data_IF_270713104313
#
_entry.id   IF_270713104313
#
_cell.length_a   1.000
_cell.length_b   1.000
_cell.length_c   1.000
_cell.angle_alpha   90.00
_cell.angle_beta   90.00
_cell.angle_gamma   90.00
#
_symmetry.space_group_name_H-M   'P 1'
#
loop_
_entity.id
_entity.type
_entity.pdbx_description
1 polymer ?
#
# COMPACT_ATOMS: atom_id res chain seq x y z
N UNK A 1 25.75 -55.27 -6.33
CA UNK A 1 25.22 -54.87 -5.47
C UNK A 1 25.45 -53.41 -4.85
N UNK A 2 26.60 -52.81 -5.05
CA UNK A 2 27.04 -51.61 -4.12
C UNK A 2 27.08 -50.67 -6.00
N UNK A 3 26.59 -50.85 -6.71
CA UNK A 3 26.20 -50.21 -7.34
C UNK A 3 24.40 -49.67 -7.53
N UNK A 4 23.59 -50.40 -7.47
CA UNK A 4 22.30 -49.95 -6.95
C UNK A 4 22.40 -49.02 -5.67
N UNK A 5 23.22 -49.21 -4.61
CA UNK A 5 23.11 -48.38 -3.41
C UNK A 5 23.36 -46.72 -3.58
N UNK A 6 24.42 -47.12 -4.50
CA UNK A 6 25.02 -45.43 -4.90
C UNK A 6 23.86 -44.72 -5.89
N UNK A 7 23.52 -45.33 -6.42
CA UNK A 7 22.59 -45.24 -7.58
C UNK A 7 21.16 -44.40 -6.52
N UNK A 8 21.13 -44.91 -6.08
CA UNK A 8 19.54 -44.58 -5.02
C UNK A 8 19.90 -43.88 -3.70
N UNK A 9 21.29 -42.92 -3.59
CA UNK A 9 21.60 -42.51 -2.62
C UNK A 9 22.18 -40.87 -3.52
N UNK A 10 22.21 -41.17 -4.96
CA UNK A 10 22.51 -40.46 -5.88
C UNK A 10 20.69 -39.29 -5.86
N UNK A 11 19.83 -40.17 -6.33
CA UNK A 11 18.40 -40.04 -6.46
C UNK A 11 17.80 -39.10 -5.23
N UNK A 12 18.28 -39.82 -4.09
CA UNK A 12 17.77 -38.67 -2.59
C UNK A 12 18.25 -37.64 -2.61
N UNK A 13 19.78 -37.46 -2.79
CA UNK A 13 20.58 -36.34 -3.03
C UNK A 13 19.87 -35.31 -3.83
N UNK A 14 19.05 -35.70 -5.36
CA UNK A 14 18.99 -34.88 -6.34
C UNK A 14 17.53 -34.74 -5.95
N UNK A 15 16.61 -35.12 -5.65
CA UNK A 15 15.89 -35.04 -4.80
C UNK A 15 15.46 -34.09 -4.07
N UNK A 16 15.98 -33.63 -3.35
CA UNK A 16 16.15 -32.73 -1.91
C UNK A 16 16.41 -30.90 -2.34
N UNK A 17 16.69 -31.07 -3.57
CA UNK A 17 16.61 -29.56 -4.29
C UNK A 17 15.91 -29.11 -5.15
N UNK A 18 14.40 -29.77 -4.80
CA UNK A 18 13.20 -28.94 -5.33
C UNK A 18 12.34 -28.37 -4.60
N UNK A 19 12.53 -28.08 -3.55
CA UNK A 19 11.65 -27.17 -2.34
C UNK A 19 12.43 -25.98 -2.34
N UNK A 20 12.97 -25.31 -3.18
CA UNK A 20 13.10 -23.64 -3.26
C UNK A 20 11.36 -23.36 -3.56
N UNK A 21 10.97 -23.17 -2.32
CA UNK A 21 9.35 -22.66 -2.15
C UNK A 21 10.00 -20.99 -2.26
N UNK A 22 9.93 -20.50 -4.05
CA UNK A 22 9.87 -19.03 -4.04
C UNK A 22 8.59 -18.52 -3.39
N UNK A 23 8.49 -18.09 -1.66
CA UNK A 23 7.61 -17.73 -1.39
C UNK A 23 7.65 -16.07 -1.97
N UNK A 24 6.14 -15.99 -2.95
CA UNK A 24 5.68 -14.34 -3.26
C UNK A 24 5.68 -13.34 -1.79
N UNK A 25 6.86 -12.77 -1.40
CA UNK A 25 6.46 -11.50 -0.50
C UNK A 25 5.34 -10.57 -0.60
N UNK A 26 4.07 -10.86 -0.37
CA UNK A 26 3.23 -9.39 -0.66
C UNK A 26 3.63 -8.49 0.45
N UNK A 27 3.45 -7.63 0.03
CA UNK A 27 3.45 -6.41 1.28
C UNK A 27 1.93 -6.30 1.81
N UNK A 28 2.40 -6.18 3.26
CA UNK A 28 1.12 -5.97 4.43
C UNK A 28 0.66 -4.74 3.72
N UNK A 29 -0.56 -4.59 4.90
CA UNK A 29 -1.32 -3.44 4.95
C UNK A 29 -0.14 -2.49 5.50
N UNK A 30 0.48 -2.44 7.05
CA UNK A 30 1.25 -1.59 7.15
C UNK A 30 2.39 -0.90 6.06
N UNK A 31 2.93 -1.49 5.25
CA UNK A 31 3.82 -1.05 3.95
C UNK A 31 2.88 -0.20 3.08
N UNK A 32 1.71 -0.80 2.25
CA UNK A 32 1.03 0.05 1.46
C UNK A 32 0.13 1.07 2.29
N UNK A 33 -0.07 0.79 3.43
CA UNK A 33 -0.43 2.83 3.87
C UNK A 33 0.97 3.38 4.21
N UNK A 34 1.76 3.09 4.34
CA UNK A 34 3.32 3.79 4.45
C UNK A 34 3.80 4.15 3.39
N UNK A 35 3.80 3.47 2.25
CA UNK A 35 3.97 3.87 0.83
C UNK A 35 2.91 4.64 0.37
N UNK A 36 1.33 4.81 0.65
CA UNK A 36 -0.12 5.85 0.05
C UNK A 36 0.67 7.25 0.95
N UNK A 37 1.24 7.15 2.09
CA UNK A 37 1.61 8.07 2.73
C UNK A 37 2.53 8.99 2.26
N UNK A 38 3.65 8.15 1.81
CA UNK A 38 4.94 8.47 1.17
C UNK A 38 4.42 9.05 -0.33
N UNK A 39 3.65 8.43 -0.78
CA UNK A 39 3.30 8.99 -1.65
C UNK A 39 2.29 10.70 -2.06
N UNK A 40 2.02 10.33 -0.86
CA UNK A 40 0.98 11.92 -1.24
C UNK A 40 2.16 13.03 -0.40
N UNK A 41 3.16 13.12 0.10
CA UNK A 41 3.95 13.50 0.44
C UNK A 41 4.95 14.24 -0.69
N UNK A 42 5.77 12.97 -1.41
CA UNK A 42 5.85 13.59 -2.85
C UNK A 42 5.48 14.14 -3.95
N UNK A 43 4.22 13.82 -3.64
CA UNK A 43 3.38 14.62 -4.90
C UNK A 43 3.22 15.89 -5.35
N UNK A 44 3.59 17.06 -4.52
CA UNK A 44 3.57 18.18 -4.92
C UNK A 44 2.26 18.82 -5.13
N UNK A 45 1.59 18.07 -5.14
CA UNK A 45 0.22 18.31 -5.08
C UNK A 45 -1.03 18.92 -4.27
N UNK A 46 -1.78 20.10 -4.54
CA UNK A 46 -2.46 20.51 -3.46
C UNK A 46 -3.58 19.60 -2.96
N UNK A 47 -4.33 19.94 -1.54
CA UNK A 47 -5.25 19.24 -1.51
C UNK A 47 -6.30 20.01 -0.46
N UNK A 48 -7.49 19.35 -1.20
CA UNK A 48 -8.63 20.39 -0.66
C UNK A 48 -9.79 19.51 0.44
N UNK A 49 -9.74 20.25 1.36
CA UNK A 49 -10.53 20.03 2.70
C UNK A 49 -11.21 20.64 2.89
N UNK A 50 -12.46 20.98 2.70
CA UNK A 50 -13.62 21.40 3.41
C UNK A 50 -13.22 22.75 2.92
N UNK A 51 -13.15 23.31 1.17
CA UNK A 51 -12.93 24.42 0.96
C UNK A 51 -11.65 25.21 1.23
N UNK A 52 -11.33 24.55 2.06
CA UNK A 52 -9.44 24.79 2.43
C UNK A 52 -8.36 23.92 1.70
N UNK A 53 -7.38 24.40 0.87
CA UNK A 53 -6.11 24.56 0.39
C UNK A 53 -5.23 23.97 1.62
N UNK A 54 -4.16 22.73 1.52
CA UNK A 54 -3.11 22.53 2.14
C UNK A 54 -2.31 21.64 0.87
N UNK A 55 -1.00 21.95 1.68
CA UNK A 55 0.11 21.20 0.80
C UNK A 55 0.05 19.74 1.00
N UNK A 56 1.11 19.28 0.31
CA UNK A 56 1.42 17.74 0.44
C UNK A 56 1.65 17.55 1.81
N UNK A 57 2.73 18.16 2.44
CA UNK A 57 3.42 17.65 3.41
C UNK A 57 2.11 18.23 4.44
N UNK A 58 1.27 19.23 4.85
CA UNK A 58 0.49 18.95 5.80
C UNK A 58 -1.06 18.00 5.60
N UNK A 59 -1.27 17.71 4.35
CA UNK A 59 -1.79 16.87 3.95
C UNK A 59 -1.62 15.44 4.46
N UNK A 60 -0.53 14.95 4.32
CA UNK A 60 0.30 13.40 4.83
C UNK A 60 0.42 13.26 6.25
N UNK A 61 0.98 14.98 6.82
CA UNK A 61 0.62 14.70 8.58
C UNK A 61 -0.59 14.29 9.14
N UNK A 62 -1.77 15.60 8.86
CA UNK A 62 -3.18 15.21 8.93
C UNK A 62 -3.80 13.56 8.83
N UNK A 63 -3.37 13.19 7.19
CA UNK A 63 -3.82 12.00 7.17
C UNK A 63 -3.02 11.10 8.50
N UNK A 64 -2.06 10.81 8.57
CA UNK A 64 -1.40 9.47 9.25
C UNK A 64 -1.36 10.08 10.80
N UNK A 65 -1.94 11.42 11.49
CA UNK A 65 -2.48 11.67 13.10
C UNK A 65 -3.76 11.26 13.00
N UNK A 66 -4.84 11.25 12.00
CA UNK A 66 -6.42 10.26 12.13
C UNK A 66 -5.62 9.01 11.70
N UNK A 67 -4.80 8.54 10.91
CA UNK A 67 -4.67 6.93 10.81
C UNK A 67 -3.54 6.65 12.46
N UNK A 68 -3.25 7.20 13.12
CA UNK A 68 -2.36 6.64 14.23
C UNK A 68 -3.86 6.50 15.51
N UNK A 69 -4.25 7.44 15.52
CA UNK A 69 -5.15 7.21 16.50
C UNK A 69 -6.74 6.35 16.49
N UNK A 70 -6.81 5.62 14.92
CA UNK A 70 -7.58 4.97 14.97
C UNK A 70 -7.32 3.27 14.03
N UNK A 71 -5.80 3.22 14.10
CA UNK A 71 -5.04 2.30 13.51
C UNK A 71 -5.58 0.58 13.36
N UNK A 72 -5.77 0.55 14.89
CA UNK A 72 -6.62 -0.84 15.74
C UNK A 72 -7.78 -1.00 14.91
N UNK A 73 -8.74 0.12 14.53
CA UNK A 73 -9.95 -0.55 13.50
C UNK A 73 -9.84 0.02 12.19
N UNK A 74 -8.47 -0.04 11.33
CA UNK A 74 -8.24 -0.19 10.27
C UNK A 74 -7.50 -1.45 9.49
N UNK A 75 -8.10 -2.27 9.11
CA UNK A 75 -7.86 -3.23 8.56
C UNK A 75 -7.41 -3.79 7.15
N UNK A 76 -7.57 -2.96 6.27
CA UNK A 76 -7.48 -3.06 5.09
C UNK A 76 -6.77 -1.41 4.74
N UNK A 77 -5.66 -1.29 3.75
CA UNK A 77 -5.31 -0.43 2.97
C UNK A 77 -6.69 0.53 2.39
N UNK A 78 -7.95 -0.07 1.75
CA UNK A 78 -9.16 0.45 1.24
C UNK A 78 -10.15 0.91 2.10
N UNK A 79 -9.89 0.37 3.21
CA UNK A 79 -10.40 1.28 4.39
C UNK A 79 -10.05 1.97 4.93
N UNK A 80 -8.50 2.49 4.60
CA UNK A 80 -7.78 3.92 4.89
C UNK A 80 -7.92 4.77 4.22
N UNK A 81 -7.84 4.32 2.28
CA UNK A 81 -8.34 5.16 2.05
C UNK A 81 -9.17 5.90 2.28
N UNK A 82 -10.39 5.20 1.83
CA UNK A 82 -12.34 5.21 1.92
C UNK A 82 -12.38 6.51 3.18
N UNK A 83 -12.06 6.10 4.12
CA UNK A 83 -12.41 6.53 5.49
C UNK A 83 -11.20 7.12 6.19
N UNK A 84 -10.24 7.25 6.23
CA UNK A 84 -9.34 7.94 6.49
C UNK A 84 -8.78 9.23 5.54
N UNK A 85 -7.88 8.93 4.83
CA UNK A 85 -7.39 9.93 3.62
C UNK A 85 -8.09 10.41 2.98
N UNK A 86 -9.52 10.07 2.35
CA UNK A 86 -10.27 10.71 1.64
C UNK A 86 -11.51 11.45 2.02
N UNK A 87 -11.56 11.56 3.20
CA UNK A 87 -12.67 12.18 3.45
C UNK A 87 -12.29 12.72 5.46
N UNK A 88 -13.63 13.83 5.05
CA UNK A 88 -13.35 14.94 6.46
C UNK A 88 -14.49 13.35 7.40
N UNK A 89 -13.59 13.56 8.73
CA UNK A 89 -14.38 12.82 9.84
C UNK A 89 -15.43 13.42 10.67
N UNK A 90 -15.49 15.07 9.53
CA UNK A 90 -16.61 15.77 10.46
C UNK A 90 -17.76 15.65 9.89
N UNK A 91 -17.71 16.29 8.57
CA UNK A 91 -18.63 16.29 7.37
C UNK A 91 -19.01 15.29 6.32
N UNK A 92 -18.26 14.50 6.67
CA UNK A 92 -18.17 13.28 5.21
C UNK A 92 -17.84 13.51 4.09
N UNK A 93 -17.36 15.43 3.91
CA UNK A 93 -17.29 15.15 2.53
C UNK A 93 -16.16 15.22 1.77
N UNK A 94 -15.87 14.89 0.81
CA UNK A 94 -15.02 13.85 0.16
C UNK A 94 -13.56 15.39 -0.13
N UNK A 95 -12.36 14.77 -0.07
CA UNK A 95 -11.24 15.23 -0.26
C UNK A 95 -10.81 15.49 -1.79
N UNK A 96 -10.59 16.59 -2.17
CA UNK A 96 -10.11 16.55 -3.50
C UNK A 96 -8.57 16.61 -3.45
N UNK A 97 -7.80 15.97 -4.51
CA UNK A 97 -6.68 16.25 -4.94
C UNK A 97 -6.01 16.96 -6.29
N UNK A 98 -5.41 17.98 -6.63
CA UNK A 98 -5.17 19.09 -7.76
C UNK A 98 -3.59 19.00 -7.79
N UNK A 99 -3.25 17.68 -9.12
CA UNK A 99 -2.22 18.03 -9.27
C UNK A 99 -2.14 18.41 -10.74
N UNK A 100 -1.12 19.50 -10.69
CA UNK A 100 -1.15 20.23 -11.82
C UNK A 100 -2.50 20.86 -11.90
N UNK A 101 -3.28 21.19 -13.16
CA UNK A 101 -4.39 21.22 -13.37
C UNK A 101 -5.32 20.87 -13.39
N UNK A 102 -4.56 19.28 -13.14
CA UNK A 102 -5.97 18.10 -13.16
C UNK A 102 -6.53 18.05 -11.67
N UNK A 103 -8.02 17.82 -11.15
CA UNK A 103 -8.67 17.57 -10.06
C UNK A 103 -9.47 16.53 -9.65
N UNK A 104 -9.24 15.47 -9.10
CA UNK A 104 -9.76 14.26 -9.04
C UNK A 104 -10.23 14.12 -7.38
N UNK A 105 -11.14 12.99 -7.26
CA UNK A 105 -10.95 12.65 -5.69
C UNK A 105 -10.04 12.08 -5.50
N UNK A 106 -9.42 12.59 -3.87
CA UNK A 106 -8.36 11.81 -3.14
C UNK A 106 -8.60 10.65 -3.52
N UNK A 107 -9.63 9.42 -3.13
CA UNK A 107 -10.14 8.31 -3.15
C UNK A 107 -9.65 7.52 -4.57
N UNK A 108 -10.26 8.25 -5.73
CA UNK A 108 -9.60 7.49 -6.77
C UNK A 108 -7.97 7.61 -6.59
N UNK A 109 -7.55 8.99 -6.75
CA UNK A 109 -6.25 8.76 -7.02
C UNK A 109 -4.88 8.03 -6.12
N UNK A 110 -5.87 8.20 -4.70
CA UNK A 110 -4.83 7.00 -3.99
C UNK A 110 -5.51 5.36 -4.24
N UNK A 111 -6.34 5.12 -4.96
CA UNK A 111 -6.65 3.49 -5.44
C UNK A 111 -6.00 3.32 -6.03
N UNK A 112 -6.09 4.24 -7.03
CA UNK A 112 -4.96 3.88 -7.80
C UNK A 112 -3.37 3.55 -7.73
N UNK A 113 -2.70 4.75 -7.51
CA UNK A 113 -1.80 3.97 -6.76
C UNK A 113 -1.60 2.72 -5.92
N UNK A 114 -2.79 2.50 -5.22
CA UNK A 114 -2.93 1.36 -4.10
C UNK A 114 -2.59 0.02 -5.43
N UNK A 115 -3.25 0.39 -6.58
CA UNK A 115 -3.17 -0.83 -7.76
C UNK A 115 -1.64 -0.63 -8.75
N UNK A 116 -1.31 0.06 -7.93
CA UNK A 116 0.10 0.15 -9.25
C UNK A 116 1.46 -0.11 -7.98
N UNK A 117 1.04 0.44 -7.12
CA UNK A 117 1.77 -0.38 -5.57
C UNK A 117 2.26 -1.61 -5.76
N UNK A 118 0.85 -2.66 -5.90
CA UNK A 118 0.57 -3.74 -5.70
C UNK A 118 1.52 -4.33 -7.00
N UNK A 119 0.97 -3.83 -8.22
CA UNK A 119 1.26 -4.40 -9.35
C UNK A 119 2.18 -4.85 -9.47
N UNK A 120 3.55 -4.12 -8.88
CA UNK A 120 4.98 -3.67 -8.75
C UNK A 120 5.58 -5.31 -7.34
N UNK A 121 4.84 -5.02 -6.37
CA UNK A 121 5.33 -6.37 -5.66
C UNK A 121 4.88 -7.75 -6.04
N UNK A 122 4.18 -8.02 -6.91
CA UNK A 122 3.41 -9.30 -7.13
C UNK A 122 5.14 -10.16 -8.02
#
# INVERSE_FOLDING_TARGET
>A
MKILSEQLLLICLMSMFLFVSTGVAHADKSDEINHLLEFIAQSDCIYVRNGKEYSALEARDHIAGKYESVKWRIRTSETFISKIASRSSFSGKQYMIRCKEEEQTTEQWLSRELENYRSRHQ
#
